data_IF_724311471532
#
_entry.id   IF_724311471532
#
_cell.length_a   1.000
_cell.length_b   1.000
_cell.length_c   1.000
_cell.angle_alpha   90.00
_cell.angle_beta   90.00
_cell.angle_gamma   90.00
#
_symmetry.space_group_name_H-M   'P 1'
#
loop_
_entity.id
_entity.type
_entity.pdbx_description
1 polymer ?
#
# COMPACT_ATOMS: atom_id res chain seq x y z
N UNK A 1 -40.15 -12.31 -6.88
CA UNK A 1 -38.82 -13.08 -6.85
C UNK A 1 -38.38 -12.03 -5.93
N UNK A 2 -37.52 -12.08 -4.86
CA UNK A 2 -36.70 -11.34 -3.74
C UNK A 2 -35.44 -11.71 -4.59
N UNK A 3 -34.51 -10.84 -5.09
CA UNK A 3 -33.54 -10.72 -5.60
C UNK A 3 -32.56 -11.16 -4.13
N UNK A 4 -31.44 -12.02 -4.65
CA UNK A 4 -30.45 -12.72 -3.57
C UNK A 4 -29.61 -11.36 -2.98
N UNK A 5 -29.10 -11.30 -1.91
CA UNK A 5 -27.66 -9.92 -1.26
C UNK A 5 -26.57 -10.08 -2.71
N UNK A 6 -26.30 -11.10 -3.07
CA UNK A 6 -25.28 -10.90 -3.97
C UNK A 6 -25.34 -10.52 -5.10
N UNK A 7 -27.10 -10.65 -5.81
CA UNK A 7 -27.59 -10.66 -6.85
C UNK A 7 -27.80 -8.79 -6.99
N UNK A 8 -27.96 -8.53 -6.29
CA UNK A 8 -28.44 -7.00 -5.65
C UNK A 8 -26.90 -6.48 -5.50
N UNK A 9 -25.73 -6.85 -5.35
CA UNK A 9 -24.63 -6.08 -5.27
C UNK A 9 -23.78 -6.25 -6.53
N UNK A 10 -24.00 -7.27 -7.20
CA UNK A 10 -23.68 -7.32 -8.35
C UNK A 10 -24.37 -7.17 -9.64
N UNK A 11 -25.45 -6.49 -9.70
CA UNK A 11 -26.37 -5.95 -10.16
C UNK A 11 -26.29 -4.40 -10.31
N UNK A 12 -25.39 -3.86 -9.62
CA UNK A 12 -24.73 -2.52 -9.51
C UNK A 12 -23.48 -2.26 -10.09
N UNK A 13 -22.92 -3.45 -11.06
CA UNK A 13 -21.77 -2.78 -11.95
C UNK A 13 -22.57 -3.13 -13.14
N UNK A 14 -22.33 -2.07 -13.88
CA UNK A 14 -22.44 -2.00 -15.40
C UNK A 14 -21.28 -2.97 -16.43
N UNK A 15 -21.84 -4.18 -17.38
CA UNK A 15 -21.45 -4.93 -17.56
C UNK A 15 -20.58 -4.01 -19.33
N UNK A 16 -19.49 -3.68 -18.58
CA UNK A 16 -18.95 -2.43 -19.40
C UNK A 16 -17.93 -3.81 -20.40
N UNK A 17 -18.06 -3.59 -21.24
CA UNK A 17 -16.78 -3.87 -22.48
C UNK A 17 -15.92 -2.95 -22.53
N UNK A 18 -14.55 -3.64 -21.64
CA UNK A 18 -13.38 -3.18 -21.82
C UNK A 18 -12.81 -3.06 -23.16
N UNK A 19 -12.45 -1.44 -23.92
CA UNK A 19 -12.75 -1.62 -25.23
C UNK A 19 -11.07 -1.46 -25.07
N UNK A 20 -10.67 -2.22 -25.97
CA UNK A 20 -8.59 -2.53 -26.10
C UNK A 20 -8.33 -1.26 -26.35
N UNK A 21 -7.12 -0.67 -25.89
CA UNK A 21 -6.50 0.59 -26.40
C UNK A 21 -5.80 0.32 -27.99
N UNK A 22 -4.98 -1.16 -27.43
CA UNK A 22 -4.02 -1.68 -28.96
C UNK A 22 -5.20 -1.74 -30.05
N UNK A 23 -6.44 -2.17 -30.16
CA UNK A 23 -7.29 -1.75 -31.09
C UNK A 23 -7.77 -0.54 -31.78
N UNK A 24 -7.82 0.10 -30.73
CA UNK A 24 -8.44 1.77 -30.84
C UNK A 24 -6.97 2.47 -31.44
N UNK A 25 -5.80 2.02 -30.83
CA UNK A 25 -4.35 3.60 -31.68
C UNK A 25 -4.65 3.60 -33.01
N UNK A 26 -4.89 2.54 -33.83
CA UNK A 26 -4.76 2.80 -35.70
C UNK A 26 -6.00 4.36 -35.63
N UNK A 27 -6.51 4.31 -35.27
CA UNK A 27 -7.93 5.33 -35.46
C UNK A 27 -7.83 6.77 -34.86
N UNK A 28 -7.67 6.20 -33.61
CA UNK A 28 -7.64 7.68 -32.42
C UNK A 28 -6.35 7.93 -32.39
N UNK A 29 -6.53 10.04 -31.89
CA UNK A 29 -5.76 10.23 -31.46
C UNK A 29 -5.15 10.24 -30.19
N UNK A 30 -3.93 10.94 -29.62
CA UNK A 30 -3.39 10.86 -28.08
C UNK A 30 -4.26 10.40 -27.40
N UNK A 31 -5.19 11.88 -27.43
CA UNK A 31 -5.92 12.18 -25.97
C UNK A 31 -7.10 11.77 -26.02
N UNK A 32 -7.74 11.44 -27.47
CA UNK A 32 -8.57 9.81 -27.35
C UNK A 32 -8.15 8.41 -26.81
N UNK A 33 -7.09 7.96 -26.93
CA UNK A 33 -6.40 7.25 -26.55
C UNK A 33 -6.31 6.73 -24.45
N UNK A 34 -5.97 8.36 -23.99
CA UNK A 34 -5.75 8.52 -22.59
C UNK A 34 -7.11 8.36 -22.28
N UNK A 35 -7.95 9.18 -22.55
CA UNK A 35 -9.59 9.68 -22.77
C UNK A 35 -10.09 7.38 -22.43
N UNK A 36 -9.93 7.05 -22.84
CA UNK A 36 -10.57 5.60 -22.97
C UNK A 36 -9.64 4.62 -21.71
N UNK A 37 -8.57 5.07 -21.60
CA UNK A 37 -7.86 4.74 -21.22
C UNK A 37 -8.41 5.07 -19.19
N UNK A 38 -8.90 6.18 -19.16
CA UNK A 38 -9.41 6.57 -17.95
C UNK A 38 -11.00 5.63 -17.92
N UNK A 39 -11.59 5.87 -19.16
CA UNK A 39 -12.68 5.24 -19.01
C UNK A 39 -13.10 3.93 -18.20
N UNK A 40 -11.70 3.10 -19.40
CA UNK A 40 -11.29 1.83 -18.61
C UNK A 40 -11.00 1.44 -17.22
N UNK A 41 -9.83 2.84 -16.72
CA UNK A 41 -9.97 2.69 -15.10
C UNK A 41 -10.94 2.52 -14.49
N UNK A 42 -12.43 3.55 -14.54
CA UNK A 42 -13.07 4.03 -14.17
C UNK A 42 -14.36 2.48 -14.04
N UNK A 43 -14.16 2.01 -15.21
CA UNK A 43 -15.24 0.97 -14.99
C UNK A 43 -14.31 -0.49 -14.00
N UNK A 44 -13.27 -0.16 -14.35
CA UNK A 44 -12.40 -1.09 -12.74
C UNK A 44 -12.73 -0.68 -11.55
N UNK A 45 -12.38 0.14 -11.14
CA UNK A 45 -12.96 0.75 -10.28
C UNK A 45 -14.21 0.68 -9.85
N UNK A 46 -15.32 0.48 -10.18
CA UNK A 46 -16.84 0.08 -10.17
C UNK A 46 -16.77 -1.72 -9.54
N UNK A 47 -15.86 -2.13 -10.67
CA UNK A 47 -16.02 -3.24 -10.46
C UNK A 47 -15.43 -3.95 -9.14
N UNK A 48 -14.42 -3.16 -8.67
CA UNK A 48 -13.48 -3.54 -7.73
C UNK A 48 -14.44 -3.39 -6.04
N UNK A 49 -15.05 -2.16 -6.55
CA UNK A 49 -16.25 -1.32 -5.55
C UNK A 49 -17.42 -2.59 -5.29
N UNK A 50 -17.48 -3.59 -6.61
CA UNK A 50 -18.76 -4.56 -6.08
C UNK A 50 -17.81 -5.75 -5.08
N UNK A 51 -16.83 -6.18 -5.77
CA UNK A 51 -15.97 -7.16 -4.67
C UNK A 51 -15.51 -7.01 -3.91
N UNK A 52 -15.49 -5.65 -3.31
CA UNK A 52 -14.85 -5.02 -1.77
C UNK A 52 -16.15 -5.47 -1.01
N UNK A 53 -17.64 -4.80 -1.89
CA UNK A 53 -18.87 -4.75 -0.77
C UNK A 53 -19.10 -6.10 -0.61
N UNK A 54 -18.93 -7.45 -1.86
CA UNK A 54 -19.07 -8.46 -1.36
C UNK A 54 -18.20 -9.50 -0.16
N UNK A 55 -16.79 -8.82 -0.34
CA UNK A 55 -16.24 -9.44 0.28
C UNK A 55 -16.06 -8.66 2.11
N UNK A 56 -16.82 -7.15 2.24
CA UNK A 56 -17.76 -7.27 3.57
C UNK A 56 -18.99 -7.28 3.80
N UNK A 57 -19.73 -8.09 2.95
CA UNK A 57 -20.80 -8.78 3.57
C UNK A 57 -20.61 -10.23 3.63
N UNK A 58 -19.35 -11.19 2.70
CA UNK A 58 -19.00 -12.67 3.40
C UNK A 58 -18.36 -12.24 4.86
N UNK A 59 -17.31 -11.63 4.96
CA UNK A 59 -16.87 -11.09 6.09
C UNK A 59 -17.98 -11.03 7.41
N UNK A 60 -18.62 -10.19 7.17
CA UNK A 60 -19.91 -10.12 7.97
C UNK A 60 -20.51 -11.52 8.30
N UNK A 61 -21.26 -12.45 7.30
CA UNK A 61 -21.36 -13.57 7.85
C UNK A 61 -20.56 -15.00 8.23
N UNK A 62 -19.83 -14.87 7.90
CA UNK A 62 -18.24 -15.54 8.69
C UNK A 62 -18.01 -15.27 10.12
N UNK A 63 -17.94 -14.18 10.22
CA UNK A 63 -18.12 -12.98 11.75
C UNK A 63 -19.54 -14.06 13.04
N UNK A 64 -20.34 -14.15 12.16
CA UNK A 64 -21.65 -14.76 12.75
C UNK A 64 -21.92 -16.34 12.84
N UNK A 65 -21.61 -17.43 11.87
CA UNK A 65 -21.43 -18.47 11.34
C UNK A 65 -19.94 -19.16 11.75
N UNK A 66 -20.11 -20.34 12.62
CA UNK A 66 -19.27 -21.20 13.11
C UNK A 66 -19.10 -22.23 11.69
N UNK A 67 -18.65 -21.91 10.26
CA UNK A 67 -19.21 -22.52 8.79
C UNK A 67 -17.69 -22.25 8.07
N UNK A 68 -17.36 -23.28 7.27
CA UNK A 68 -16.12 -23.85 6.65
C UNK A 68 -15.39 -22.55 6.10
N UNK A 69 -14.19 -22.50 6.59
CA UNK A 69 -12.95 -21.57 5.63
C UNK A 69 -13.31 -21.36 4.29
N UNK A 70 -13.78 -19.69 4.21
CA UNK A 70 -13.56 -19.49 2.99
C UNK A 70 -11.79 -19.10 3.08
N UNK A 71 -10.96 -18.74 2.13
CA UNK A 71 -9.69 -18.77 1.91
C UNK A 71 -9.38 -17.45 2.13
N UNK A 72 -8.37 -17.07 3.10
CA UNK A 72 -8.12 -15.46 3.90
C UNK A 72 -7.38 -14.53 2.27
N UNK A 73 -7.04 -15.46 1.32
CA UNK A 73 -6.54 -14.89 0.42
C UNK A 73 -7.95 -14.27 -0.73
N UNK A 74 -8.97 -14.91 -0.26
CA UNK A 74 -9.99 -14.47 -1.16
C UNK A 74 -10.71 -12.91 -0.40
N UNK A 75 -10.47 -13.02 1.08
CA UNK A 75 -11.07 -12.17 1.56
C UNK A 75 -10.31 -11.10 1.92
N UNK A 76 -8.83 -11.51 1.18
CA UNK A 76 -8.04 -9.65 1.50
C UNK A 76 -8.56 -8.69 0.38
N UNK A 77 -9.41 -7.68 1.11
CA UNK A 77 -9.52 -6.46 0.23
C UNK A 77 -8.95 -6.44 -1.28
N UNK A 78 -9.45 -6.54 -2.43
CA UNK A 78 -8.78 -6.34 -3.80
C UNK A 78 -7.49 -5.29 -3.52
N UNK A 79 -6.87 -5.21 -3.60
CA UNK A 79 -5.79 -4.13 -3.70
C UNK A 79 -5.97 -3.36 -4.68
N UNK A 80 -6.18 -1.89 -3.85
CA UNK A 80 -6.30 -0.99 -4.61
C UNK A 80 -5.56 0.13 -5.97
N UNK A 81 -3.57 -1.17 -5.18
CA UNK A 81 -2.95 -1.20 -6.05
C UNK A 81 -2.40 -1.31 -6.96
N UNK A 82 -3.22 -2.20 -7.85
CA UNK A 82 -3.26 -2.48 -8.99
C UNK A 82 -3.83 -1.85 -10.23
N UNK A 83 -5.22 -1.01 -9.59
CA UNK A 83 -5.56 0.09 -10.27
C UNK A 83 -4.82 1.14 -10.59
N UNK A 84 -4.28 1.65 -8.87
CA UNK A 84 -3.11 2.68 -8.66
C UNK A 84 -2.26 2.32 -9.62
N UNK A 85 -1.56 1.25 -10.14
CA UNK A 85 -0.75 1.24 -11.20
C UNK A 85 -1.03 1.59 -12.98
N UNK A 86 -2.16 1.19 -13.07
CA UNK A 86 -2.81 1.84 -14.75
C UNK A 86 -2.84 3.60 -14.47
N UNK A 87 -3.44 3.66 -13.62
CA UNK A 87 -3.67 5.46 -13.71
C UNK A 87 -2.18 5.40 -13.70
N UNK A 88 -1.59 5.26 -12.56
CA UNK A 88 0.04 5.85 -12.64
C UNK A 88 0.67 5.81 -14.32
N UNK A 89 0.55 4.86 -14.97
CA UNK A 89 1.23 4.70 -16.43
C UNK A 89 0.38 5.54 -17.51
N UNK A 90 -0.78 6.09 -17.05
CA UNK A 90 -1.58 6.96 -17.78
C UNK A 90 -1.06 8.52 -17.18
N UNK A 91 -0.91 8.72 -15.83
CA UNK A 91 -0.01 9.90 -15.43
C UNK A 91 1.09 10.14 -16.20
N UNK A 92 1.93 9.15 -15.87
CA UNK A 92 3.13 9.68 -16.87
C UNK A 92 2.88 9.58 -18.14
N UNK A 93 1.76 8.97 -19.15
CA UNK A 93 1.83 9.98 -20.12
C UNK A 93 1.12 11.16 -20.49
N UNK A 94 0.05 11.39 -19.40
CA UNK A 94 0.21 12.90 -19.29
C UNK A 94 0.90 13.55 -18.57
N UNK A 95 1.46 13.31 -17.70
CA UNK A 95 2.41 14.13 -16.86
C UNK A 95 3.72 14.25 -16.92
N UNK A 96 3.88 13.13 -17.16
CA UNK A 96 6.22 12.36 -16.96
C UNK A 96 6.41 12.74 -18.26
N UNK A 97 5.38 13.10 -19.28
CA UNK A 97 6.33 12.88 -20.83
C UNK A 97 6.67 11.54 -21.52
N UNK A 98 5.96 10.33 -20.91
CA UNK A 98 6.10 9.40 -21.35
C UNK A 98 5.45 9.15 -22.53
N UNK A 99 5.54 8.48 -23.56
CA UNK A 99 5.27 8.51 -25.07
C UNK A 99 3.69 7.95 -24.74
N UNK A 100 2.63 7.81 -25.63
CA UNK A 100 1.58 7.20 -26.04
C UNK A 100 1.97 6.43 -26.88
N UNK A 101 2.45 5.26 -26.61
CA UNK A 101 2.61 4.09 -27.84
C UNK A 101 2.21 3.25 -27.69
N UNK A 102 2.10 2.59 -28.91
CA UNK A 102 1.66 0.92 -29.35
C UNK A 102 1.97 0.03 -28.09
N UNK A 103 3.25 0.16 -27.58
CA UNK A 103 3.62 -0.60 -26.64
C UNK A 103 3.20 -0.91 -25.10
N UNK A 104 2.79 1.00 -24.82
CA UNK A 104 1.80 1.49 -23.63
C UNK A 104 0.51 1.03 -23.63
N UNK A 105 0.23 0.84 -25.32
CA UNK A 105 -1.57 0.29 -25.17
C UNK A 105 -1.35 -0.85 -24.76
N UNK A 106 -0.77 -1.90 -25.55
CA UNK A 106 -0.08 -3.21 -25.07
C UNK A 106 -0.23 -4.08 -23.94
N UNK A 107 0.73 -3.05 -22.83
CA UNK A 107 1.20 -3.25 -21.69
C UNK A 107 -0.33 -2.83 -20.90
N UNK A 108 -0.83 -1.76 -21.00
CA UNK A 108 -2.35 -1.22 -20.39
C UNK A 108 -3.54 -2.53 -20.80
N UNK A 109 -3.60 -2.57 -22.17
CA UNK A 109 -4.49 -3.97 -22.05
C UNK A 109 -4.30 -5.40 -21.40
N UNK A 110 -3.23 -6.02 -20.93
CA UNK A 110 -2.29 -6.69 -20.81
C UNK A 110 -2.32 -6.87 -19.17
N UNK A 111 -2.53 -5.76 -18.49
CA UNK A 111 -2.76 -5.20 -17.38
C UNK A 111 -4.52 -5.34 -16.77
N UNK A 112 -5.21 -4.71 -17.73
CA UNK A 112 -6.12 -4.63 -17.11
C UNK A 112 -7.23 -5.66 -17.77
N UNK A 113 -6.76 -7.14 -18.37
CA UNK A 113 -7.07 -8.20 -18.60
C UNK A 113 -6.57 -9.10 -17.06
N UNK A 114 -5.72 -9.20 -17.06
CA UNK A 114 -5.64 -9.85 -16.15
C UNK A 114 -6.06 -9.03 -14.71
N UNK A 115 -6.25 -7.86 -14.26
CA UNK A 115 -7.44 -7.60 -13.54
C UNK A 115 -8.72 -7.88 -13.19
N UNK A 116 -9.19 -7.76 -14.48
CA UNK A 116 -10.10 -7.83 -14.85
C UNK A 116 -10.75 -9.56 -14.51
N UNK A 117 -9.68 -10.34 -15.29
CA UNK A 117 -9.60 -12.28 -14.59
C UNK A 117 -9.56 -12.07 -13.07
N UNK A 118 -8.88 -11.42 -12.53
CA UNK A 118 -8.73 -11.60 -10.48
C UNK A 118 -10.24 -11.48 -10.07
N UNK A 119 -10.56 -10.13 -10.68
CA UNK A 119 -11.65 -9.54 -9.98
C UNK A 119 -13.31 -10.46 -10.34
N UNK A 120 -12.94 -11.06 -11.63
CA UNK A 120 -14.40 -11.67 -12.05
C UNK A 120 -14.20 -13.10 -11.65
N UNK A 121 -12.98 -13.96 -11.09
CA UNK A 121 -12.96 -15.35 -10.34
C UNK A 121 -12.76 -14.76 -8.57
N UNK A 122 -12.66 -14.12 -8.50
CA UNK A 122 -12.60 -13.74 -6.19
C UNK A 122 -13.92 -13.13 -6.55
N UNK A 123 -14.52 -12.14 -7.30
CA UNK A 123 -16.43 -12.18 -7.26
C UNK A 123 -17.41 -12.80 -7.25
N UNK A 124 -17.07 -14.15 -8.00
CA UNK A 124 -17.55 -15.32 -8.24
C UNK A 124 -17.78 -16.34 -7.07
N UNK A 125 -16.48 -16.70 -6.68
CA UNK A 125 -16.17 -17.26 -5.54
C UNK A 125 -16.77 -16.87 -3.94
N UNK A 126 -17.26 -15.54 -4.35
CA UNK A 126 -17.96 -14.75 -3.21
C UNK A 126 -19.14 -14.70 -3.14
N UNK A 127 -19.53 -14.51 -4.17
CA UNK A 127 -20.99 -14.69 -4.92
C UNK A 127 -21.06 -16.09 -4.52
N UNK A 128 -20.90 -17.32 -5.16
CA UNK A 128 -21.18 -18.08 -4.72
C UNK A 128 -21.02 -18.61 -2.99
N UNK A 129 -20.32 -18.14 -2.21
CA UNK A 129 -20.29 -18.21 -0.99
C UNK A 129 -21.05 -17.56 -0.20
N UNK A 130 -21.85 -16.46 -0.57
CA UNK A 130 -22.82 -15.61 0.32
C UNK A 130 -24.38 -16.40 -0.21
N UNK A 131 -24.12 -16.63 -1.55
CA UNK A 131 -25.46 -17.57 -1.76
C UNK A 131 -25.66 -18.98 -1.18
N UNK A 132 -24.70 -19.75 -1.04
CA UNK A 132 -24.97 -20.80 -0.62
C UNK A 132 -25.57 -20.55 1.28
N UNK A 133 -24.72 -19.36 1.54
CA UNK A 133 -25.00 -19.21 3.14
C UNK A 133 -26.55 -18.52 2.97
N UNK A 134 -26.41 -17.80 2.16
CA UNK A 134 -28.10 -16.86 2.07
C UNK A 134 -29.14 -17.57 3.18
N UNK A 135 -29.42 -18.72 2.58
CA UNK A 135 -30.79 -19.18 3.24
C UNK A 135 -31.17 -19.42 4.48
N UNK A 136 -29.46 -19.31 5.19
CA UNK A 136 -28.99 -20.04 6.82
C UNK A 136 -29.11 -18.56 7.52
N UNK A 137 -29.08 -17.40 7.20
CA UNK A 137 -29.19 -16.56 7.75
C UNK A 137 -29.99 -16.19 8.43
N UNK A 138 -29.78 -15.87 10.03
CA UNK A 138 -31.06 -14.90 10.67
C UNK A 138 -31.41 -13.93 10.06
N UNK A 139 -33.03 -14.01 9.91
CA UNK A 139 -33.50 -12.90 9.56
C UNK A 139 -33.26 -10.83 9.68
N UNK A 140 -33.01 -10.96 10.71
CA UNK A 140 -32.32 -9.04 10.97
C UNK A 140 -31.02 -9.47 10.56
N UNK A 141 -30.16 -10.39 10.21
CA UNK A 141 -28.90 -10.52 9.81
C UNK A 141 -28.89 -10.08 7.94
N UNK A 142 -30.13 -11.23 7.58
CA UNK A 142 -30.48 -10.94 6.23
C UNK A 142 -31.26 -9.49 6.29
N UNK A 143 -31.63 -9.02 6.49
CA UNK A 143 -32.29 -7.89 6.34
C UNK A 143 -31.25 -6.50 6.30
N UNK A 144 -30.23 -6.77 7.47
CA UNK A 144 -29.40 -5.68 7.97
C UNK A 144 -27.89 -5.79 6.12
N UNK A 145 -27.55 -6.99 5.72
CA UNK A 145 -26.72 -7.12 4.35
C UNK A 145 -27.64 -6.77 3.50
N UNK A 146 -28.94 -7.26 3.20
CA UNK A 146 -29.66 -6.55 2.32
C UNK A 146 -29.65 -4.97 1.66
N UNK A 147 -30.02 -4.33 3.18
CA UNK A 147 -29.57 -2.76 3.53
C UNK A 147 -28.75 -2.54 2.96
N UNK A 148 -27.39 -2.88 3.28
CA UNK A 148 -25.94 -2.66 3.05
C UNK A 148 -25.90 -3.08 1.84
N UNK A 149 -26.34 -3.64 1.33
CA UNK A 149 -26.30 -4.61 -0.48
C UNK A 149 -26.80 -3.62 -1.50
N UNK A 150 -28.04 -2.35 -0.66
CA UNK A 150 -28.67 -1.27 -1.70
C UNK A 150 -27.88 0.04 -1.33
N UNK A 151 -26.60 -0.39 -0.80
CA UNK A 151 -26.17 1.23 -0.85
C UNK A 151 -25.46 1.41 -2.25
N UNK A 152 -25.44 2.46 -2.91
CA UNK A 152 -24.77 2.66 -4.09
C UNK A 152 -23.39 2.80 -4.45
N UNK A 153 -22.53 1.86 -4.70
CA UNK A 153 -21.25 1.90 -5.28
C UNK A 153 -20.96 3.16 -6.01
N UNK A 154 -20.45 4.48 -5.19
CA UNK A 154 -19.99 5.95 -5.83
C UNK A 154 -18.26 5.93 -6.62
N UNK A 155 -18.07 6.46 -7.54
CA UNK A 155 -16.36 5.54 -7.91
C UNK A 155 -15.91 7.31 -7.53
N UNK A 156 -14.91 7.43 -6.30
CA UNK A 156 -14.09 7.86 -6.04
C UNK A 156 -13.88 9.38 -6.90
N UNK A 157 -13.75 9.68 -7.71
CA UNK A 157 -14.16 10.84 -8.72
C UNK A 157 -15.03 12.13 -8.45
N UNK A 158 -15.87 11.48 -7.04
CA UNK A 158 -17.37 12.46 -6.76
C UNK A 158 -16.84 13.31 -5.72
N UNK A 159 -16.20 12.81 -4.93
CA UNK A 159 -16.27 13.65 -4.03
C UNK A 159 -15.21 14.79 -3.90
N UNK A 160 -15.97 15.67 -3.92
CA UNK A 160 -14.93 17.11 -3.72
C UNK A 160 -14.11 17.45 -2.48
N UNK A 161 -12.59 17.15 -2.74
CA UNK A 161 -12.00 17.05 -1.68
C UNK A 161 -10.85 18.12 -1.06
N UNK A 162 -11.60 19.51 -1.35
CA UNK A 162 -10.60 20.58 -0.84
C UNK A 162 -9.58 21.05 -1.20
N UNK A 163 -9.09 20.25 -2.29
CA UNK A 163 -8.24 21.08 -3.53
C UNK A 163 -8.35 21.98 -4.32
N UNK A 164 -7.89 22.60 -4.76
CA UNK A 164 -8.39 24.09 -5.81
C UNK A 164 -8.43 23.19 -7.27
N UNK A 165 -9.77 23.18 -7.20
CA UNK A 165 -9.90 23.10 -8.78
C UNK A 165 -9.89 23.99 -10.11
N UNK A 166 -9.11 23.68 -10.91
CA UNK A 166 -8.87 24.32 -12.30
C UNK A 166 -10.22 24.04 -13.15
N UNK A 167 -11.17 23.34 -13.39
CA UNK A 167 -12.30 23.26 -14.15
C UNK A 167 -12.83 24.48 -13.59
N UNK A 168 -13.08 25.07 -12.38
CA UNK A 168 -13.74 26.30 -11.87
C UNK A 168 -13.54 27.46 -12.36
N UNK A 169 -12.11 27.80 -12.65
CA UNK A 169 -11.53 28.72 -13.02
C UNK A 169 -11.44 28.75 -14.79
N UNK A 170 -11.30 27.28 -15.23
CA UNK A 170 -10.86 27.54 -16.93
C UNK A 170 -11.81 28.06 -17.76
N UNK A 171 -12.99 28.44 -17.40
CA UNK A 171 -13.68 29.20 -17.91
C UNK A 171 -14.49 30.34 -18.27
N UNK A 172 -13.76 30.96 -17.07
CA UNK A 172 -13.80 32.23 -16.48
C UNK A 172 -12.33 33.40 -16.22
N UNK A 173 -11.68 32.64 -16.60
CA UNK A 173 -10.28 33.33 -15.90
C UNK A 173 -9.33 33.01 -16.53
N UNK A 174 -7.89 33.98 -16.61
CA UNK A 174 -7.03 34.07 -17.74
C UNK A 174 -5.94 32.98 -17.49
N UNK A 175 -5.50 32.79 -18.36
CA UNK A 175 -4.29 31.87 -18.15
C UNK A 175 -3.22 32.02 -16.89
N UNK A 176 -3.13 33.20 -16.65
CA UNK A 176 -2.15 33.34 -15.35
C UNK A 176 -2.83 32.37 -13.98
N UNK A 177 -4.27 33.18 -13.76
CA UNK A 177 -4.87 32.45 -12.81
C UNK A 177 -5.35 30.92 -12.83
N UNK A 178 -5.00 30.54 -13.79
CA UNK A 178 -5.07 28.89 -13.82
C UNK A 178 -3.45 27.97 -13.79
N UNK A 179 -2.84 29.01 -13.90
CA UNK A 179 -1.62 28.23 -13.39
C UNK A 179 -0.68 28.60 -11.56
N UNK A 180 -1.79 29.76 -11.38
CA UNK A 180 -1.43 29.99 -9.98
C UNK A 180 -2.77 29.13 -8.93
N UNK A 181 -3.97 28.75 -9.44
CA UNK A 181 -4.61 27.58 -8.68
C UNK A 181 -3.97 26.17 -9.08
N UNK A 182 -3.14 25.69 -10.13
CA UNK A 182 -2.48 24.41 -10.72
C UNK A 182 -1.14 24.60 -9.61
N UNK A 183 -0.85 25.61 -9.07
CA UNK A 183 0.71 25.37 -7.85
C UNK A 183 -0.48 25.75 -6.53
N UNK A 184 -1.43 26.43 -6.58
CA UNK A 184 -2.17 26.09 -5.06
C UNK A 184 -2.74 24.77 -4.98
N UNK A 185 -3.26 23.93 -6.09
CA UNK A 185 -3.26 22.91 -5.62
C UNK A 185 -2.42 21.64 -5.40
N UNK A 186 -1.07 21.72 -5.91
CA UNK A 186 0.10 21.58 -5.23
C UNK A 186 0.27 21.29 -4.17
N UNK A 187 0.16 22.96 -3.89
CA UNK A 187 0.86 23.44 -2.51
C UNK A 187 -0.07 22.58 -1.07
N UNK A 188 -1.53 22.50 -1.59
CA UNK A 188 -2.81 21.60 -0.73
C UNK A 188 -2.31 20.02 -0.41
N UNK A 189 -1.82 19.53 -1.43
CA UNK A 189 -1.55 18.26 -1.72
C UNK A 189 0.28 18.05 -1.14
N UNK A 190 1.28 18.64 -0.96
CA UNK A 190 1.98 18.87 0.21
C UNK A 190 1.59 19.02 1.27
N UNK A 191 0.95 20.04 1.64
CA UNK A 191 0.65 20.10 3.12
C UNK A 191 -0.20 18.94 3.85
N UNK A 192 -1.13 18.53 3.08
CA UNK A 192 -1.80 17.19 3.62
C UNK A 192 -0.85 15.78 3.62
N UNK A 193 0.43 15.53 2.52
CA UNK A 193 1.07 15.19 2.74
C UNK A 193 2.78 15.30 4.11
N UNK A 194 2.58 16.53 4.65
CA UNK A 194 3.12 16.83 5.63
C UNK A 194 2.38 16.74 6.96
N UNK A 195 1.13 16.92 7.30
CA UNK A 195 0.29 16.42 8.06
C UNK A 195 0.38 15.00 8.05
N UNK A 196 -0.07 14.08 6.73
CA UNK A 196 0.34 12.88 6.93
C UNK A 196 1.81 11.81 7.67
N UNK A 197 2.90 12.60 7.26
CA UNK A 197 3.84 12.15 7.85
C UNK A 197 3.99 12.69 9.48
N UNK A 198 3.82 13.85 9.69
CA UNK A 198 3.48 14.08 11.15
C UNK A 198 2.44 13.18 12.00
N UNK A 199 1.45 12.87 11.17
CA UNK A 199 0.73 11.81 12.05
C UNK A 199 1.19 10.55 12.08
N UNK A 200 2.28 9.94 10.84
CA UNK A 200 2.65 8.89 10.99
C UNK A 200 3.58 8.46 12.06
N UNK A 201 4.49 9.32 12.59
CA UNK A 201 5.54 9.72 13.30
C UNK A 201 4.70 9.65 14.85
N UNK A 202 3.46 10.40 15.06
CA UNK A 202 2.68 10.25 16.27
C UNK A 202 1.96 8.63 16.04
N UNK A 203 2.06 7.56 15.06
CA UNK A 203 1.62 6.57 15.06
C UNK A 203 2.17 5.81 14.62
N UNK A 204 3.99 6.12 15.11
CA UNK A 204 4.96 5.10 15.43
C UNK A 204 5.23 3.89 16.77
N UNK A 205 4.41 4.21 18.23
CA UNK A 205 4.47 3.39 18.79
C UNK A 205 3.52 2.48 18.72
N UNK A 206 2.77 1.97 17.65
CA UNK A 206 2.00 1.32 17.09
C UNK A 206 2.59 0.23 15.95
N UNK A 207 3.53 0.65 15.95
CA UNK A 207 4.49 0.32 14.57
C UNK A 207 4.52 -1.74 14.71
N UNK A 208 3.70 -2.11 13.37
CA UNK A 208 3.73 -3.80 13.60
C UNK A 208 3.16 -4.35 14.25
N UNK A 209 1.94 -3.53 15.20
CA UNK A 209 0.42 -4.22 15.77
C UNK A 209 -0.57 -4.58 14.56
N UNK A 210 -0.35 -5.64 14.15
CA UNK A 210 -1.68 -6.51 13.27
C UNK A 210 -2.74 -6.44 13.69
N UNK A 211 -3.56 -4.82 13.42
CA UNK A 211 -4.84 -4.61 13.27
C UNK A 211 -5.32 -4.80 11.57
N UNK A 212 -4.84 -5.61 11.21
CA UNK A 212 -5.52 -6.28 9.89
C UNK A 212 -4.54 -5.74 8.89
N UNK A 213 -5.18 -5.61 7.52
CA UNK A 213 -4.42 -5.33 6.38
C UNK A 213 -3.91 -3.62 6.52
N UNK A 214 -4.63 -3.03 7.31
CA UNK A 214 -3.85 -1.16 7.51
C UNK A 214 -2.97 -1.12 8.95
N UNK A 215 -1.76 -0.84 8.62
CA UNK A 215 -0.78 -0.96 9.35
C UNK A 215 0.34 0.16 9.09
N UNK A 216 0.84 1.52 10.45
CA UNK A 216 1.97 1.86 10.11
C UNK A 216 2.66 1.75 8.79
N UNK A 217 3.46 1.05 9.24
CA UNK A 217 4.31 0.61 7.91
C UNK A 217 4.11 0.76 6.62
N UNK A 218 2.31 0.14 6.08
CA UNK A 218 2.00 -0.12 4.85
C UNK A 218 1.63 0.92 4.62
N UNK A 219 1.26 2.43 5.64
CA UNK A 219 0.73 3.60 5.39
C UNK A 219 1.87 4.52 5.02
N UNK A 220 3.15 4.57 5.63
CA UNK A 220 4.36 4.69 4.97
C UNK A 220 5.04 4.44 3.69
N UNK A 221 4.70 3.35 3.26
CA UNK A 221 4.96 2.60 2.29
C UNK A 221 3.94 3.37 0.50
N UNK A 222 3.00 3.74 1.33
CA UNK A 222 1.99 4.28 0.57
C UNK A 222 2.17 5.76 0.43
N UNK A 223 2.60 6.14 1.29
CA UNK A 223 3.51 7.35 1.04
C UNK A 223 4.67 7.60 0.21
N UNK A 224 5.35 7.03 0.24
CA UNK A 224 6.47 6.26 -1.30
C UNK A 224 5.99 6.91 -2.43
N UNK A 225 4.79 5.91 -2.63
CA UNK A 225 4.07 6.00 -3.59
C UNK A 225 3.37 7.23 -4.18
N UNK A 226 2.73 8.12 -3.51
CA UNK A 226 1.57 9.08 -3.28
C UNK A 226 3.16 10.18 -3.74
N UNK A 227 4.59 10.48 -3.03
CA UNK A 227 4.96 11.25 -3.25
C UNK A 227 5.48 11.05 -4.72
N UNK A 228 5.71 9.61 -5.14
CA UNK A 228 5.91 9.68 -7.02
C UNK A 228 4.69 10.45 -7.73
N UNK A 229 3.67 10.14 -7.11
CA UNK A 229 2.75 11.06 -8.01
C UNK A 229 2.39 12.44 -8.05
N UNK A 230 2.33 12.82 -7.17
CA UNK A 230 3.22 14.47 -6.25
C UNK A 230 4.19 15.21 -7.43
N UNK A 231 5.20 14.25 -7.58
CA UNK A 231 6.46 14.71 -8.34
C UNK A 231 6.36 14.64 -10.06
N UNK A 232 5.27 13.75 -10.49
CA UNK A 232 4.84 14.03 -11.79
C UNK A 232 3.55 15.17 -12.00
N UNK A 233 2.56 15.50 -11.32
CA UNK A 233 1.95 16.60 -10.81
C UNK A 233 2.67 17.81 -11.00
N UNK A 234 4.07 18.27 -10.08
CA UNK A 234 4.61 19.42 -9.99
C UNK A 234 5.69 19.34 -11.11
N UNK A 235 5.77 18.43 -11.43
CA UNK A 235 6.76 18.42 -13.10
C UNK A 235 5.90 18.52 -14.51
N UNK A 236 4.45 18.47 -14.03
CA UNK A 236 3.96 19.14 -15.04
C UNK A 236 3.37 20.60 -14.65
N UNK A 237 2.93 20.88 -13.82
CA UNK A 237 2.92 21.77 -13.03
C UNK A 237 4.02 23.15 -13.99
N UNK A 238 5.49 22.67 -13.52
CA UNK A 238 6.52 23.81 -13.44
C UNK A 238 6.92 23.41 -15.57
N UNK A 239 6.34 22.64 -15.90
CA UNK A 239 6.27 22.79 -17.88
C UNK A 239 5.08 23.94 -17.98
N UNK A 240 4.10 24.30 -17.58
CA UNK A 240 3.08 25.21 -18.13
C UNK A 240 3.83 26.30 -17.73
N UNK A 241 5.11 26.90 -16.37
CA UNK A 241 5.47 27.89 -16.48
C UNK A 241 7.02 28.58 -17.28
N UNK A 242 7.18 27.27 -18.09
CA UNK A 242 8.71 27.44 -18.64
C UNK A 242 8.54 28.44 -19.63
N UNK A 243 9.27 29.83 -19.56
CA UNK A 243 9.50 30.61 -20.75
C UNK A 243 10.29 29.95 -21.73
N UNK A 244 9.79 30.29 -23.04
CA UNK A 244 10.93 29.90 -23.98
C UNK A 244 11.69 31.40 -24.10
N UNK A 245 12.46 31.03 -24.04
CA UNK A 245 13.79 32.32 -25.09
C UNK A 245 13.48 32.24 -26.75
N UNK A 246 12.97 33.42 -27.19
CA UNK A 246 12.56 33.36 -29.08
C UNK A 246 13.32 34.72 -29.06
N UNK A 247 14.97 34.48 -29.53
CA UNK A 247 15.37 36.02 -30.22
C UNK A 247 15.75 36.95 -29.02
N UNK A 248 16.08 36.26 -27.69
CA UNK A 248 16.40 37.20 -26.44
C UNK A 248 15.20 37.69 -26.30
N UNK A 249 14.05 37.44 -26.34
CA UNK A 249 12.91 37.60 -25.84
C UNK A 249 12.41 36.28 -24.94
N UNK A 250 12.42 36.61 -23.64
CA UNK A 250 11.45 35.31 -22.63
C UNK A 250 10.15 35.58 -23.35
N UNK A 251 9.56 34.64 -24.11
CA UNK A 251 7.99 34.27 -24.40
C UNK A 251 7.17 33.38 -23.21
N UNK A 252 6.50 33.32 -22.60
CA UNK A 252 5.83 32.53 -22.03
C UNK A 252 5.39 31.11 -22.85
N UNK A 253 5.85 30.21 -22.60
CA UNK A 253 5.43 29.27 -23.53
C UNK A 253 4.20 28.61 -23.57
N UNK A 254 3.57 28.92 -24.88
CA UNK A 254 2.09 28.99 -25.00
C UNK A 254 1.75 27.49 -25.31
N UNK A 255 1.82 26.45 -23.71
CA UNK A 255 1.37 25.42 -23.92
C UNK A 255 -0.55 25.66 -22.81
N UNK A 256 -1.40 26.17 -23.81
CA UNK A 256 -2.06 26.31 -22.98
C UNK A 256 -3.12 24.94 -22.82
N UNK A 257 -3.28 24.92 -21.24
CA UNK A 257 -4.06 23.76 -20.66
C UNK A 257 -4.96 23.73 -21.36
N UNK A 258 -5.55 22.27 -22.32
CA UNK A 258 -6.70 21.84 -22.82
C UNK A 258 -7.91 21.77 -21.74
N UNK A 259 -8.84 21.77 -22.25
CA UNK A 259 -10.37 21.38 -21.07
C UNK A 259 -9.66 20.26 -20.80
N UNK A 260 -9.58 18.79 -21.85
CA UNK A 260 -9.16 18.01 -21.41
C UNK A 260 -7.93 17.53 -20.12
N UNK A 261 -7.02 18.31 -20.46
CA UNK A 261 -5.25 18.33 -19.38
C UNK A 261 -6.30 18.97 -17.79
N UNK A 262 -7.17 19.76 -18.03
CA UNK A 262 -7.71 20.21 -16.94
C UNK A 262 -8.44 19.33 -16.19
N UNK A 263 -9.39 18.52 -16.56
CA UNK A 263 -10.28 17.50 -16.10
C UNK A 263 -9.27 16.73 -15.73
N UNK A 264 -8.09 16.11 -16.33
CA UNK A 264 -7.66 15.30 -15.98
C UNK A 264 -6.44 15.62 -14.93
N UNK A 265 -5.74 16.83 -14.74
CA UNK A 265 -5.35 17.60 -13.34
C UNK A 265 -6.17 17.36 -12.06
N UNK A 266 -7.14 17.93 -12.49
CA UNK A 266 -8.24 18.03 -11.56
C UNK A 266 -8.30 16.75 -10.45
N UNK A 267 -8.77 15.31 -11.33
CA UNK A 267 -8.80 14.31 -11.38
C UNK A 267 -7.80 14.01 -10.42
N UNK A 268 -6.75 13.98 -10.94
CA UNK A 268 -5.29 13.13 -10.50
C UNK A 268 -4.99 13.77 -9.03
N UNK A 269 -4.89 15.30 -8.71
CA UNK A 269 -5.40 15.88 -7.56
C UNK A 269 -5.96 15.34 -6.35
N UNK A 270 -7.69 15.49 -7.07
CA UNK A 270 -8.48 14.72 -6.08
C UNK A 270 -7.83 13.37 -5.56
N UNK A 271 -7.72 12.50 -6.63
CA UNK A 271 -7.42 10.99 -6.02
C UNK A 271 -5.96 10.93 -5.09
N UNK A 272 -5.29 11.86 -5.50
CA UNK A 272 -4.11 12.18 -4.44
C UNK A 272 -4.53 12.54 -3.31
N UNK A 273 -5.18 13.48 -3.13
CA UNK A 273 -5.63 13.74 -2.22
C UNK A 273 -6.48 13.09 -0.71
N UNK A 274 -7.59 12.23 -1.99
CA UNK A 274 -7.88 11.65 -1.02
C UNK A 274 -7.42 9.91 -0.67
N UNK A 275 -6.46 9.87 -1.18
CA UNK A 275 -5.63 8.53 -0.51
C UNK A 275 -4.43 9.23 0.44
N UNK A 276 -4.10 10.29 -0.07
CA UNK A 276 -3.51 11.11 1.74
C UNK A 276 -4.56 11.44 2.55
N UNK A 277 -5.78 11.39 2.59
CA UNK A 277 -6.86 11.57 4.00
C UNK A 277 -7.63 10.44 4.54
N UNK A 278 -7.41 9.26 3.38
CA UNK A 278 -7.52 7.60 3.88
C UNK A 278 -6.32 7.34 4.93
N UNK A 279 -5.44 7.75 3.96
CA UNK A 279 -3.64 6.94 5.09
C UNK A 279 -3.71 7.85 6.51
N UNK A 280 -4.13 9.51 6.80
CA UNK A 280 -4.54 10.75 7.56
C UNK A 280 -5.61 9.84 8.62
N UNK A 281 -6.81 9.17 8.14
CA UNK A 281 -7.92 8.73 9.06
C UNK A 281 -7.77 7.62 9.48
N UNK A 282 -7.06 6.55 8.95
CA UNK A 282 -5.82 5.55 9.01
C UNK A 282 -5.14 5.60 10.63
N UNK A 283 -4.25 6.47 9.79
CA UNK A 283 -3.10 7.11 11.01
C UNK A 283 -4.20 7.40 12.08
N UNK A 284 -5.13 8.34 12.22
CA UNK A 284 -5.67 8.75 13.44
C UNK A 284 -6.15 7.67 14.59
N UNK A 285 -7.14 6.58 13.56
CA UNK A 285 -7.41 5.55 14.15
C UNK A 285 -6.61 4.91 15.20
N UNK A 286 -4.89 4.32 14.95
CA UNK A 286 -3.98 4.23 15.98
C UNK A 286 -4.05 4.83 16.72
N UNK A 287 -3.55 6.73 16.89
CA UNK A 287 -3.92 7.59 17.84
C UNK A 287 -5.20 7.72 18.22
N UNK A 288 -5.74 7.46 18.50
CA UNK A 288 -7.10 7.59 19.04
C UNK A 288 -7.30 7.12 20.80
N UNK A 289 -7.61 7.91 21.58
CA UNK A 289 -7.56 7.95 22.86
C UNK A 289 -8.56 6.13 23.26
N UNK A 290 -7.61 5.92 24.07
CA UNK A 290 -7.82 4.73 24.67
C UNK A 290 -6.63 3.59 24.50
N UNK A 291 -5.81 3.46 23.47
CA UNK A 291 -4.86 2.59 23.44
C UNK A 291 -3.65 3.41 23.88
N UNK A 292 -2.93 2.48 25.29
CA UNK A 292 -2.10 2.81 25.92
C UNK A 292 -0.91 2.35 25.12
N UNK A 293 -0.34 3.87 24.51
CA UNK A 293 0.82 4.29 24.12
C UNK A 293 1.94 4.36 25.31
N UNK A 294 2.64 2.88 25.56
CA UNK A 294 3.86 3.36 26.48
C UNK A 294 4.60 4.87 25.08
N UNK A 295 5.31 6.02 26.03
CA UNK A 295 6.13 6.98 25.52
C UNK A 295 7.54 6.42 25.05
N UNK A 296 7.61 6.57 23.61
CA UNK A 296 8.97 5.59 23.17
C UNK A 296 10.24 6.97 23.26
N UNK A 297 10.64 6.79 24.29
CA UNK A 297 11.81 7.50 23.82
C UNK A 297 12.77 7.63 22.80
N UNK A 298 12.73 8.08 21.89
CA UNK A 298 13.45 7.71 20.41
C UNK A 298 14.65 8.23 20.98
N UNK A 299 15.76 7.84 20.98
CA UNK A 299 16.95 8.43 21.05
C UNK A 299 17.33 9.46 19.66
N UNK A 300 18.09 10.46 19.71
CA UNK A 300 18.59 11.64 19.04
C UNK A 300 19.35 10.43 18.32
N UNK A 301 19.03 10.04 17.07
CA UNK A 301 20.00 9.44 16.68
C UNK A 301 20.61 9.77 15.61
N UNK A 302 22.21 9.93 15.27
CA UNK A 302 23.29 10.14 14.29
C UNK A 302 22.41 9.54 12.68
N UNK A 303 21.97 10.49 11.85
CA UNK A 303 21.90 10.34 10.60
C UNK A 303 22.80 9.29 10.11
N UNK A 304 22.02 7.41 10.45
CA UNK A 304 22.89 6.98 9.99
C UNK A 304 22.35 6.87 8.42
N UNK A 305 23.63 6.15 7.75
CA UNK A 305 22.90 5.82 6.28
C UNK A 305 22.09 4.39 5.88
N UNK A 306 21.28 5.18 5.33
CA UNK A 306 19.87 4.46 5.34
C UNK A 306 19.82 2.91 4.83
N UNK A 307 21.03 2.43 4.03
CA UNK A 307 21.20 1.33 3.64
C UNK A 307 21.76 0.17 4.36
N UNK A 308 22.56 0.69 5.07
CA UNK A 308 23.07 0.40 6.44
C UNK A 308 22.35 0.10 7.49
N UNK A 309 21.53 1.02 7.92
CA UNK A 309 20.47 0.76 8.55
C UNK A 309 19.67 -0.40 8.34
N UNK A 310 18.93 -0.28 6.67
CA UNK A 310 18.46 -2.15 6.41
C UNK A 310 19.25 -3.07 6.32
N UNK A 311 20.28 -2.67 5.97
CA UNK A 311 21.20 -4.21 5.96
C UNK A 311 21.26 -4.84 7.35
N UNK A 312 21.49 -3.78 8.31
CA UNK A 312 21.79 -4.63 9.69
C UNK A 312 20.46 -4.86 10.32
N UNK A 313 18.88 -4.51 9.68
CA UNK A 313 17.74 -4.72 10.65
C UNK A 313 17.38 -5.73 9.70
N UNK A 314 17.77 -6.18 8.48
CA UNK A 314 17.08 -7.47 8.20
C UNK A 314 18.57 -8.75 8.72
N UNK A 315 19.48 -8.37 8.88
CA UNK A 315 19.96 -9.24 9.63
C UNK A 315 20.22 -9.78 11.29
N UNK A 316 19.30 -8.98 12.05
CA UNK A 316 18.98 -8.72 13.10
C UNK A 316 17.13 -9.75 12.66
N UNK A 317 16.45 -8.93 11.49
CA UNK A 317 15.63 -10.03 11.29
C UNK A 317 15.63 -11.19 11.40
N UNK A 318 16.69 -11.65 10.21
CA UNK A 318 17.08 -13.12 10.37
C UNK A 318 17.55 -14.09 11.82
N UNK A 319 18.68 -13.02 12.36
CA UNK A 319 18.76 -13.32 13.64
C UNK A 319 17.83 -13.96 14.84
N UNK A 320 16.63 -13.03 14.98
CA UNK A 320 15.30 -12.90 15.44
C UNK A 320 14.30 -14.77 15.45
N UNK A 321 14.66 -14.65 13.66
CA UNK A 321 13.81 -16.01 13.00
C UNK A 321 14.75 -16.78 13.40
N UNK A 322 15.84 -17.00 13.42
CA UNK A 322 16.95 -18.30 14.09
C UNK A 322 16.88 -18.75 15.53
N UNK A 323 16.43 -17.54 16.41
CA UNK A 323 17.06 -17.51 17.53
C UNK A 323 15.32 -18.06 17.89
N UNK A 324 14.04 -17.69 17.55
CA UNK A 324 13.02 -18.71 17.75
C UNK A 324 12.71 -20.34 16.78
N UNK A 325 12.78 -20.21 15.84
CA UNK A 325 13.30 -21.31 15.43
C UNK A 325 14.31 -22.72 16.81
N UNK A 326 14.72 -21.65 17.01
CA UNK A 326 15.78 -22.90 18.40
C UNK A 326 15.37 -22.75 19.50
N UNK A 327 14.14 -21.40 20.19
CA UNK A 327 13.35 -21.74 21.10
C UNK A 327 12.19 -22.82 21.17
N UNK A 328 12.03 -23.00 19.86
CA UNK A 328 10.13 -23.82 19.14
C UNK A 328 11.46 -25.12 19.42
N UNK A 329 12.19 -25.65 18.85
CA UNK A 329 13.02 -27.03 19.19
C UNK A 329 13.49 -27.04 20.18
N UNK A 330 13.80 -26.50 21.31
CA UNK A 330 14.22 -27.03 22.91
C UNK A 330 12.80 -26.92 23.61
N UNK A 331 12.00 -25.90 23.48
CA UNK A 331 10.46 -26.39 23.87
C UNK A 331 9.91 -27.28 23.62
N UNK A 332 9.84 -27.92 22.47
CA UNK A 332 9.46 -29.34 22.06
C UNK A 332 10.02 -30.95 22.95
N UNK A 333 12.00 -30.25 22.84
CA UNK A 333 12.80 -31.19 23.63
C UNK A 333 12.29 -31.21 24.91
N UNK A 334 12.16 -29.71 25.34
CA UNK A 334 11.61 -29.98 26.71
C UNK A 334 9.91 -30.52 27.57
N UNK A 335 9.33 -30.51 26.50
CA UNK A 335 7.97 -30.95 26.55
C UNK A 335 7.87 -32.59 26.26
N UNK A 336 8.69 -32.71 25.70
CA UNK A 336 8.79 -34.17 25.23
C UNK A 336 9.56 -34.96 27.16
N UNK A 337 10.23 -34.36 27.70
CA UNK A 337 10.90 -34.40 29.35
C UNK A 337 9.99 -34.40 30.07
N UNK A 338 8.66 -33.89 29.56
CA UNK A 338 8.06 -33.76 31.00
C UNK A 338 8.09 -32.28 31.83
N UNK A 339 8.74 -31.84 31.53
CA UNK A 339 8.96 -30.31 32.77
C UNK A 339 8.34 -29.52 32.15
N UNK A 340 6.80 -29.10 33.35
CA UNK A 340 5.69 -28.10 33.13
C UNK A 340 6.17 -26.85 32.80
N UNK A 341 7.85 -26.52 33.40
CA UNK A 341 8.13 -24.96 33.08
C UNK A 341 8.31 -24.43 31.55
N UNK A 342 8.64 -25.54 31.16
CA UNK A 342 8.59 -25.11 29.22
C UNK A 342 8.24 -24.65 28.76
N UNK A 343 6.55 -25.07 29.10
CA UNK A 343 5.22 -24.66 28.47
C UNK A 343 5.01 -22.72 29.25
N UNK A 344 5.75 -22.43 29.97
CA UNK A 344 5.40 -21.11 30.35
C UNK A 344 6.50 -19.83 30.38
N UNK A 345 7.45 -20.39 29.03
CA UNK A 345 8.63 -19.87 28.96
C UNK A 345 7.84 -18.85 27.29
N UNK A 346 6.48 -19.24 26.66
CA UNK A 346 6.22 -18.98 25.30
C UNK A 346 4.93 -18.07 26.10
N UNK A 347 5.23 -17.08 25.62
CA UNK A 347 3.98 -15.99 25.75
C UNK A 347 3.42 -15.56 24.26
N UNK A 348 2.72 -16.36 24.00
CA UNK A 348 2.24 -16.62 22.31
C UNK A 348 1.78 -15.06 21.87
N UNK A 349 1.85 -13.95 22.79
CA UNK A 349 1.13 -12.96 22.60
C UNK A 349 2.46 -12.16 21.98
N UNK A 350 3.56 -12.36 23.13
CA UNK A 350 4.72 -11.74 22.26
C UNK A 350 5.28 -11.94 21.32
N UNK A 351 4.81 -13.17 21.08
CA UNK A 351 5.74 -13.72 19.45
C UNK A 351 5.05 -13.38 18.34
N UNK A 352 3.57 -13.46 18.89
CA UNK A 352 2.99 -12.62 17.30
C UNK A 352 3.03 -11.19 17.07
N UNK A 353 3.47 -10.31 18.17
CA UNK A 353 3.70 -9.47 18.11
C UNK A 353 5.31 -8.93 17.29
N UNK A 354 5.99 -9.79 17.96
CA UNK A 354 7.40 -10.33 17.25
C UNK A 354 7.33 -9.97 15.53
N UNK A 355 6.28 -11.31 14.84
CA UNK A 355 6.44 -11.51 14.12
C UNK A 355 6.16 -10.68 13.22
N UNK A 356 4.95 -9.23 13.58
CA UNK A 356 4.22 -8.01 13.47
C UNK A 356 5.02 -7.25 12.91
N UNK A 357 6.17 -6.86 13.78
CA UNK A 357 7.17 -6.37 13.42
C UNK A 357 8.05 -6.33 12.82
N UNK A 358 9.04 -7.88 12.78
CA UNK A 358 9.31 -8.03 11.35
C UNK A 358 8.79 -8.55 9.70
N UNK A 359 7.33 -8.56 9.67
CA UNK A 359 6.77 -8.33 8.55
C UNK A 359 6.87 -6.54 8.35
N UNK A 360 5.98 -5.52 9.27
CA UNK A 360 6.25 -4.44 9.28
C UNK A 360 7.84 -4.05 8.38
N UNK A 361 9.09 -4.45 9.36
CA UNK A 361 10.21 -4.24 8.41
C UNK A 361 10.25 -4.43 6.72
N UNK A 362 10.07 -5.68 6.88
CA UNK A 362 10.32 -5.80 5.51
C UNK A 362 9.51 -5.27 4.71
N UNK A 363 8.47 -5.49 5.11
CA UNK A 363 7.35 -4.13 3.71
C UNK A 363 8.12 -3.29 3.46
N UNK A 364 8.27 -1.94 4.69
CA UNK A 364 8.94 -0.83 4.41
C UNK A 364 10.38 -0.69 4.01
N UNK A 365 10.67 -1.69 4.22
CA UNK A 365 12.64 -1.99 4.14
C UNK A 365 13.00 -2.44 2.55
N UNK A 366 12.19 -3.28 1.89
CA UNK A 366 12.12 -3.61 0.73
C UNK A 366 11.76 -2.70 -0.22
N UNK A 367 11.01 -2.10 0.11
CA UNK A 367 10.31 -0.52 -0.63
C UNK A 367 11.30 0.82 -0.60
N UNK A 368 11.89 1.28 0.35
CA UNK A 368 12.70 1.36 0.42
C UNK A 368 13.92 1.36 0.05
N UNK A 369 14.83 0.72 0.24
CA UNK A 369 16.25 -0.60 -0.91
C UNK A 369 15.56 -0.36 -2.36
N UNK A 370 14.56 -0.41 -2.71
CA UNK A 370 13.91 -0.67 -3.97
C UNK A 370 14.13 0.72 -4.82
N UNK A 371 13.67 2.16 -3.53
CA UNK A 371 13.59 3.01 -4.75
C UNK A 371 15.13 3.44 -4.66
N UNK A 372 16.09 3.34 -3.50
CA UNK A 372 17.51 3.54 -3.56
C UNK A 372 17.93 2.89 -4.44
N UNK A 373 17.98 1.55 -4.53
CA UNK A 373 18.54 0.90 -5.63
C UNK A 373 18.24 0.98 -7.06
N UNK A 374 17.19 1.17 -7.23
CA UNK A 374 16.70 1.39 -8.61
C UNK A 374 16.02 2.75 -9.10
N UNK A 375 16.04 3.67 -8.52
CA UNK A 375 15.99 5.11 -8.51
C UNK A 375 16.47 6.45 -7.86
N UNK A 376 17.80 5.52 -7.65
CA UNK A 376 18.33 6.48 -6.49
C UNK A 376 17.78 7.22 -5.60
N UNK A 377 17.17 6.89 -5.20
CA UNK A 377 16.67 7.43 -3.79
C UNK A 377 15.60 8.28 -4.03
N UNK A 378 15.17 8.82 -5.12
CA UNK A 378 13.86 10.26 -5.38
C UNK A 378 12.91 9.92 -4.61
N UNK A 379 12.09 8.75 -4.38
CA UNK A 379 11.24 9.23 -3.37
C UNK A 379 11.30 9.57 -2.02
N UNK A 380 12.41 8.60 -1.64
CA UNK A 380 12.79 8.71 -0.28
C UNK A 380 13.05 9.81 0.02
N UNK A 381 14.21 10.66 -1.18
CA UNK A 381 14.59 12.44 -0.71
C UNK A 381 13.36 13.29 -0.71
N UNK A 382 12.63 12.98 -1.31
CA UNK A 382 11.70 13.98 -1.72
C UNK A 382 9.91 13.68 -0.78
N UNK A 383 10.24 12.40 -0.06
CA UNK A 383 9.34 12.14 1.29
C UNK A 383 10.08 12.67 2.76
N UNK A 384 11.35 12.82 2.36
CA UNK A 384 12.00 13.72 3.81
C UNK A 384 13.17 12.65 4.28
N UNK A 385 14.52 12.41 3.61
CA UNK A 385 15.15 11.48 4.14
C UNK A 385 15.29 11.08 5.89
N UNK A 386 14.73 12.31 6.51
CA UNK A 386 14.90 12.39 7.42
C UNK A 386 13.93 11.86 8.59
N UNK A 387 12.39 11.97 7.62
CA UNK A 387 11.44 11.28 8.05
C UNK A 387 11.60 9.54 7.75
N UNK A 388 11.92 9.56 6.47
CA UNK A 388 12.50 7.65 6.53
C UNK A 388 12.87 7.27 7.18
N UNK A 389 14.30 7.83 7.56
CA UNK A 389 15.03 7.51 8.81
C UNK A 389 14.89 7.18 10.04
N UNK A 390 13.81 8.08 10.55
CA UNK A 390 13.26 8.09 12.01
C UNK A 390 12.17 6.60 11.92
N UNK A 391 11.61 6.55 10.78
CA UNK A 391 10.76 4.97 10.69
C UNK A 391 11.06 3.93 10.93
N UNK A 392 12.33 4.01 9.73
CA UNK A 392 13.05 2.62 9.86
C UNK A 392 14.11 2.70 11.37
N UNK A 393 14.46 3.76 12.12
CA UNK A 393 15.08 3.47 13.27
C UNK A 393 14.22 2.74 13.81
N UNK A 394 12.80 3.59 14.47
CA UNK A 394 11.96 2.91 14.93
C UNK A 394 11.90 1.55 14.84
N UNK A 395 11.53 0.72 13.57
CA UNK A 395 11.41 -0.40 13.36
C UNK A 395 12.06 -1.26 13.43
N UNK A 396 13.26 -0.67 13.24
CA UNK A 396 14.86 -1.49 13.67
C UNK A 396 15.18 -1.81 15.62
N UNK A 397 15.20 -0.75 15.89
CA UNK A 397 14.97 -0.76 17.48
C UNK A 397 14.30 -1.52 18.11
N UNK A 398 12.84 -1.53 17.40
CA UNK A 398 11.80 -2.98 18.12
C UNK A 398 12.46 -4.20 17.18
N UNK A 399 13.12 -4.06 16.61
CA UNK A 399 13.37 -6.12 16.20
C UNK A 399 14.98 -6.19 16.79
N UNK A 400 15.49 -5.36 17.41
CA UNK A 400 16.47 -5.53 18.09
C UNK A 400 16.29 -5.50 19.59
N UNK A 401 15.33 -5.03 20.17
CA UNK A 401 14.58 -5.41 21.57
C UNK A 401 13.73 -7.36 21.67
N UNK A 402 13.56 -7.66 20.48
CA UNK A 402 13.27 -8.89 20.34
C UNK A 402 14.07 -9.76 20.33
N UNK A 403 15.45 -9.51 19.06
CA UNK A 403 16.38 -10.43 19.26
C UNK A 403 16.67 -10.26 20.70
N UNK A 404 17.01 -9.46 21.30
CA UNK A 404 17.69 -9.20 22.66
C UNK A 404 16.97 -10.51 23.65
N UNK A 405 15.73 -10.28 23.73
CA UNK A 405 14.42 -10.92 24.25
C UNK A 405 14.74 -12.68 24.32
N UNK A 406 14.44 -12.59 22.77
CA UNK A 406 14.65 -14.53 22.43
C UNK A 406 15.97 -14.66 22.62
N UNK A 407 16.89 -13.93 23.09
CA UNK A 407 18.51 -14.42 23.52
C UNK A 407 18.19 -14.72 24.77
N UNK A 408 17.33 -14.29 25.70
CA UNK A 408 17.32 -14.61 27.28
C UNK A 408 16.79 -15.43 27.31
N UNK A 409 15.58 -15.74 26.01
CA UNK A 409 14.54 -17.00 26.72
C UNK A 409 15.39 -18.08 26.21
N UNK A 410 16.29 -18.05 24.60
CA UNK A 410 17.07 -19.13 24.86
C UNK A 410 17.93 -19.90 25.66
N UNK A 411 18.79 -18.48 26.14
CA UNK A 411 19.59 -18.63 27.96
C UNK A 411 18.90 -19.46 28.62
N UNK A 412 17.85 -18.95 29.00
CA UNK A 412 16.86 -19.65 30.12
C UNK A 412 16.28 -20.67 30.04
N UNK A 413 15.88 -21.05 28.88
CA UNK A 413 15.61 -22.43 28.10
C UNK A 413 16.83 -23.48 28.27
N UNK A 414 18.23 -22.68 27.48
CA UNK A 414 19.06 -23.93 27.52
C UNK A 414 19.20 -24.30 29.44
N UNK A 415 19.36 -23.67 30.29
CA UNK A 415 19.78 -23.87 31.68
C UNK A 415 18.67 -24.94 32.31
N UNK A 416 16.94 -24.57 31.76
CA UNK A 416 16.32 -25.52 32.23
C UNK A 416 16.87 -26.78 32.05
N UNK A 417 17.49 -26.94 30.38
CA UNK A 417 17.18 -28.12 29.79
C UNK A 417 18.64 -28.64 30.43
N UNK A 418 19.51 -28.11 30.98
CA UNK A 418 20.70 -28.50 31.74
C UNK A 418 22.09 -28.18 30.59
N UNK A 419 21.80 -28.04 29.21
CA UNK A 419 22.83 -27.72 27.91
C UNK A 419 23.47 -26.59 28.23
N UNK A 420 24.75 -26.99 28.30
CA UNK A 420 25.86 -26.16 28.44
C UNK A 420 25.55 -24.77 27.15
N UNK A 421 26.18 -24.16 26.57
CA UNK A 421 26.11 -22.75 25.28
C UNK A 421 26.38 -23.73 24.53
N UNK A 422 27.78 -24.51 24.07
CA UNK A 422 28.52 -24.98 23.20
C UNK A 422 27.37 -26.46 22.96
N UNK A 423 26.77 -27.05 23.93
CA UNK A 423 26.11 -28.19 23.39
C UNK A 423 24.85 -27.93 22.75
N UNK A 424 24.10 -26.84 23.34
CA UNK A 424 22.78 -26.35 22.79
C UNK A 424 23.47 -25.81 21.61
N UNK A 425 24.32 -25.15 21.11
CA UNK A 425 24.51 -24.58 19.75
C UNK A 425 24.80 -25.49 18.42
N UNK A 426 25.37 -26.51 19.55
CA UNK A 426 25.85 -27.81 18.62
C UNK A 426 23.91 -29.08 17.71
N UNK A 427 23.11 -28.93 19.24
CA UNK A 427 22.16 -29.72 18.80
C UNK A 427 20.94 -28.89 17.92
N UNK A 428 21.15 -27.44 18.22
CA UNK A 428 19.97 -26.23 18.00
C UNK A 428 20.50 -25.25 17.29
N UNK A 429 21.27 -25.69 16.51
CA UNK A 429 22.15 -24.32 15.86
C UNK A 429 21.69 -22.63 15.03
N UNK A 430 22.21 -21.55 15.99
CA UNK A 430 21.61 -20.14 15.13
C UNK A 430 22.06 -20.19 13.84
N UNK A 431 21.42 -20.07 13.16
CA UNK A 431 21.84 -18.94 11.55
C UNK A 431 22.07 -17.72 11.70
N UNK A 432 23.35 -17.47 12.27
CA UNK A 432 23.51 -15.84 11.83
C UNK A 432 23.89 -15.86 10.15
N UNK A 433 22.90 -15.29 9.41
CA UNK A 433 23.41 -14.84 7.91
C UNK A 433 24.42 -13.82 7.91
N UNK A 434 25.73 -13.98 8.23
CA UNK A 434 26.59 -13.34 7.65
C UNK A 434 26.09 -12.79 6.36
N UNK A 435 26.71 -11.18 6.09
CA UNK A 435 26.36 -10.82 4.79
C UNK A 435 26.89 -11.55 3.90
N UNK A 436 26.39 -12.28 2.75
CA UNK A 436 27.10 -12.91 2.04
C UNK A 436 26.11 -11.71 0.89
N UNK A 437 26.49 -10.45 0.47
CA UNK A 437 26.89 -10.39 -0.84
C UNK A 437 27.48 -11.30 -1.92
N UNK A 438 26.87 -12.16 -2.20
CA UNK A 438 26.31 -13.26 -3.84
C UNK A 438 25.31 -13.38 -4.09
N UNK A 439 24.47 -12.42 -5.27
CA UNK A 439 23.78 -12.90 -6.37
C UNK A 439 24.88 -12.60 -7.69
N UNK A 440 24.72 -13.35 -8.32
CA UNK A 440 25.53 -13.47 -9.40
C UNK A 440 24.88 -12.45 -10.59
N UNK A 441 26.29 -11.48 -10.75
CA UNK A 441 26.26 -9.91 -11.74
C UNK A 441 25.90 -11.59 -12.99
N UNK A 442 24.71 -11.33 -13.28
CA UNK A 442 24.42 -12.00 -15.23
C UNK A 442 25.18 -10.88 -15.73
N UNK A 443 26.44 -11.54 -16.33
CA UNK A 443 27.63 -10.89 -17.25
C UNK A 443 26.68 -11.11 -18.40
N UNK A 444 25.99 -10.93 -18.78
CA UNK A 444 25.35 -10.79 -20.37
C UNK A 444 25.19 -9.72 -20.90
N UNK A 445 25.81 -8.58 -20.85
CA UNK A 445 26.55 -7.57 -22.09
C UNK A 445 26.32 -8.12 -23.18
N UNK A 446 25.43 -7.39 -23.95
CA UNK A 446 25.79 -6.37 -25.36
C UNK A 446 25.99 -7.62 -26.82
N UNK A 447 24.82 -8.17 -27.22
CA UNK A 447 24.85 -8.28 -28.84
C UNK A 447 23.82 -7.27 -29.42
#
# INVERSE_FOLDING_TARGET
MIRGIADIVTSQAPTFRVPSLKTSFIRKSREEILDQAHVTIQALEVRVGVANRLISIASRIRACQVLPDLDYKVMGKMDKEDILELDRSVDECLFGGRAVSLAFAKQFDKKVVKYIDHINNNTTELKTYITALEGRLPVDLKAELTSFANHLIIPQDTVHIGVPLLRAAYNSKANDEIRDKAHGAIQALEELLCRAKAMALRSLPHFGRNDGFESVPRVVHDMLDNIGDLVLLRGYVDKLFRTKTVMGIKVPNKRTMTSFMVDRFDRATSRLASRIKDQISTLEGFAGPGRDARPYNGGQGQSRDLMSLIKQGNADVDTWRSLRYRLDDMEQLAGKQGDPRALSVHNIREHMVAEGHAFAWNTLADRIEGDIRFRDGVRVNLLGRDFVAKVLETGHDLIKGHVLRYRQLNSDLERLLGLSPAEAAARFPVVYWAVVSTRPIDSTSRG
#
